data_IF_691061211805
#
_entry.id   IF_691061211805
#
_cell.length_a   1.000
_cell.length_b   1.000
_cell.length_c   1.000
_cell.angle_alpha   90.00
_cell.angle_beta   90.00
_cell.angle_gamma   90.00
#
_symmetry.space_group_name_H-M   'P 1'
#
loop_
_entity.id
_entity.type
_entity.pdbx_description
1 polymer ?
#
# COMPACT_ATOMS: atom_id res chain seq x y z
N UNK A 1 8.34 -18.42 24.16
CA UNK A 1 7.77 -18.80 22.33
C UNK A 1 6.91 -16.97 22.65
N UNK A 2 7.19 -16.54 21.23
CA UNK A 2 6.21 -15.39 21.18
C UNK A 2 5.27 -15.95 20.03
N UNK A 3 4.03 -15.84 20.95
CA UNK A 3 2.54 -16.19 20.14
C UNK A 3 2.21 -15.14 19.34
N UNK A 4 1.68 -15.28 18.32
CA UNK A 4 1.17 -14.67 16.80
C UNK A 4 -0.31 -15.15 16.73
N UNK A 5 -0.67 -13.50 16.69
CA UNK A 5 -1.96 -14.25 16.20
C UNK A 5 -1.90 -13.07 14.27
N UNK A 6 -2.38 -14.12 13.58
CA UNK A 6 -2.62 -13.24 12.66
C UNK A 6 -4.53 -13.41 12.00
N UNK A 7 -4.34 -12.64 11.25
CA UNK A 7 -5.55 -11.68 10.71
C UNK A 7 -5.94 -12.34 9.19
N UNK A 8 -6.55 -12.98 8.71
CA UNK A 8 -6.92 -13.17 6.92
C UNK A 8 -7.23 -11.82 6.58
N UNK A 9 -6.44 -11.56 5.33
CA UNK A 9 -6.89 -10.26 4.83
C UNK A 9 -7.26 -10.46 3.51
N UNK A 10 -7.99 -9.44 2.85
CA UNK A 10 -8.63 -9.68 1.30
C UNK A 10 -7.80 -10.38 0.40
N UNK A 11 -6.28 -10.15 0.57
CA UNK A 11 -5.29 -10.69 -0.59
C UNK A 11 -4.79 -12.12 -0.01
N UNK A 12 -5.41 -13.28 1.39
CA UNK A 12 -4.82 -13.78 1.44
C UNK A 12 -6.06 -14.80 1.32
N UNK A 13 -7.16 -14.71 1.26
CA UNK A 13 -8.35 -15.36 0.83
C UNK A 13 -8.44 -15.66 -0.64
N UNK A 14 -8.51 -17.14 -1.08
CA UNK A 14 -8.84 -17.54 -2.58
C UNK A 14 -9.74 -17.28 -3.16
N UNK A 15 -11.71 -17.07 -2.25
CA UNK A 15 -12.24 -17.00 -3.02
C UNK A 15 -12.87 -15.24 -2.32
N UNK A 16 -13.40 -14.19 -2.93
CA UNK A 16 -14.17 -13.13 -2.48
C UNK A 16 -15.03 -12.82 -1.74
N UNK A 17 -15.54 -13.76 -1.57
CA UNK A 17 -16.97 -13.82 -1.00
C UNK A 17 -16.64 -14.90 0.37
N UNK A 18 -15.91 -15.64 0.66
CA UNK A 18 -15.53 -16.33 1.90
C UNK A 18 -14.27 -16.49 2.77
N UNK A 19 -13.94 -16.57 4.13
CA UNK A 19 -12.52 -16.56 4.49
C UNK A 19 -11.77 -18.26 4.18
N UNK A 20 -13.26 -19.25 4.04
CA UNK A 20 -12.58 -20.45 4.13
C UNK A 20 -11.60 -21.12 3.46
N UNK A 21 -10.74 -20.69 2.79
CA UNK A 21 -10.12 -20.93 2.19
C UNK A 21 -8.80 -19.81 1.86
N UNK A 22 -8.05 -19.78 2.77
CA UNK A 22 -6.69 -18.78 3.03
C UNK A 22 -5.22 -18.96 3.20
N UNK A 23 -4.62 -18.15 2.27
CA UNK A 23 -3.79 -18.49 2.49
C UNK A 23 -2.15 -18.62 3.89
N UNK A 24 -3.09 -18.02 5.16
CA UNK A 24 -2.11 -17.92 6.54
C UNK A 24 -2.89 -18.86 6.95
N UNK A 25 -4.07 -19.91 6.82
CA UNK A 25 -4.37 -20.78 7.38
C UNK A 25 -3.75 -22.16 6.71
N UNK A 26 -4.19 -22.22 5.66
CA UNK A 26 -3.21 -23.19 4.76
C UNK A 26 -1.41 -23.24 5.14
N UNK A 27 -0.94 -22.54 5.38
CA UNK A 27 0.49 -22.45 5.58
C UNK A 27 0.69 -22.21 6.85
N UNK A 28 0.29 -21.79 8.08
CA UNK A 28 0.77 -21.55 9.25
C UNK A 28 -0.07 -22.27 10.28
N UNK A 29 -1.16 -23.25 9.77
CA UNK A 29 -1.82 -23.69 11.13
C UNK A 29 -1.39 -24.57 12.29
N UNK A 30 -0.35 -25.50 11.30
CA UNK A 30 0.29 -26.28 11.74
C UNK A 30 1.31 -25.96 12.95
N UNK A 31 1.94 -24.30 13.13
CA UNK A 31 2.61 -23.88 14.24
C UNK A 31 1.31 -23.84 15.68
N UNK A 32 1.89 -24.32 16.53
CA UNK A 32 1.26 -24.19 18.01
C UNK A 32 1.46 -22.91 18.49
N UNK A 33 2.40 -22.21 18.33
CA UNK A 33 2.04 -20.49 18.64
C UNK A 33 1.38 -19.53 17.34
N UNK A 34 0.87 -20.23 16.32
CA UNK A 34 0.81 -19.18 15.42
C UNK A 34 -1.24 -19.04 15.62
N UNK A 35 -1.67 -18.82 15.77
CA UNK A 35 -3.39 -18.35 16.02
C UNK A 35 -3.61 -17.80 14.38
N UNK A 36 -4.43 -18.44 13.89
CA UNK A 36 -5.28 -17.78 12.33
C UNK A 36 -6.70 -17.45 12.60
N UNK A 37 -6.64 -16.26 12.50
CA UNK A 37 -7.88 -15.50 12.66
C UNK A 37 -8.73 -15.31 11.21
N UNK A 38 -9.58 -15.90 10.60
CA UNK A 38 -10.54 -15.89 9.50
C UNK A 38 -12.38 -16.19 9.71
N UNK A 39 -12.28 -15.66 11.46
CA UNK A 39 -13.97 -15.59 11.71
C UNK A 39 -13.68 -14.54 13.05
N UNK A 40 -14.22 -14.02 12.99
CA UNK A 40 -14.49 -13.10 14.36
C UNK A 40 -14.73 -13.48 15.92
N UNK A 41 -13.55 -13.30 16.52
CA UNK A 41 -13.04 -13.72 17.59
C UNK A 41 -12.90 -13.05 18.82
N UNK A 42 -13.05 -12.83 20.23
CA UNK A 42 -12.39 -11.87 20.79
C UNK A 42 -11.26 -12.75 21.82
N UNK A 43 -10.21 -12.70 21.79
CA UNK A 43 -8.94 -13.05 22.18
C UNK A 43 -8.93 -12.25 23.52
N UNK A 44 -8.47 -12.94 24.79
CA UNK A 44 -7.64 -12.60 25.90
C UNK A 44 -6.32 -12.42 26.27
N UNK A 45 -5.66 -10.97 26.28
CA UNK A 45 -4.38 -11.03 26.24
C UNK A 45 -3.82 -10.10 28.20
N UNK A 46 -2.87 -10.80 28.83
CA UNK A 46 -2.72 -11.08 29.58
C UNK A 46 -1.17 -10.37 29.70
N UNK A 47 -0.84 -9.39 30.50
CA UNK A 47 0.88 -9.29 30.81
C UNK A 47 0.70 -7.98 32.27
N UNK A 48 1.26 -9.26 33.16
CA UNK A 48 1.31 -9.06 34.42
C UNK A 48 -0.34 -9.31 34.82
N UNK A 49 -0.43 -8.00 35.96
CA UNK A 49 -1.81 -7.68 36.10
C UNK A 49 -3.00 -7.18 35.86
N UNK A 50 -2.73 -7.01 34.24
CA UNK A 50 -3.17 -5.83 33.32
C UNK A 50 -3.86 -6.69 32.13
N UNK A 51 -4.94 -7.37 32.11
CA UNK A 51 -5.81 -8.13 30.69
C UNK A 51 -6.37 -6.94 30.10
N UNK A 52 -6.68 -7.60 28.68
CA UNK A 52 -8.01 -6.90 27.89
C UNK A 52 -8.02 -8.21 26.91
N UNK A 53 -9.70 -8.12 26.80
CA UNK A 53 -9.72 -8.44 25.61
C UNK A 53 -9.91 -7.75 24.48
N UNK A 54 -9.80 -8.53 23.48
CA UNK A 54 -9.49 -7.62 22.27
C UNK A 54 -10.85 -8.35 20.76
N UNK A 55 -11.40 -7.73 20.24
CA UNK A 55 -11.75 -8.40 19.43
C UNK A 55 -11.20 -8.29 18.11
N UNK A 56 -10.82 -9.89 17.68
CA UNK A 56 -10.11 -9.71 16.65
C UNK A 56 -11.06 -10.20 15.14
N UNK A 57 -10.90 -8.91 14.17
CA UNK A 57 -11.74 -9.36 13.11
C UNK A 57 -10.87 -9.55 12.08
N UNK A 58 -11.20 -10.31 10.96
CA UNK A 58 -10.51 -10.93 9.45
C UNK A 58 -11.17 -9.88 8.70
N UNK A 59 -10.76 -9.68 7.69
CA UNK A 59 -11.36 -9.48 6.29
C UNK A 59 -13.05 -9.75 6.51
N UNK A 60 -13.82 -9.05 6.12
CA UNK A 60 -15.38 -8.84 6.16
C UNK A 60 -15.44 -8.63 4.80
N UNK A 61 -16.23 -10.32 4.24
CA UNK A 61 -16.65 -10.65 3.28
C UNK A 61 -18.15 -10.68 3.09
N UNK A 62 -18.88 -11.35 1.69
CA UNK A 62 -20.42 -11.37 1.67
C UNK A 62 -20.94 -12.82 2.83
N UNK A 63 -20.27 -13.85 2.96
CA UNK A 63 -20.60 -14.53 3.94
C UNK A 63 -20.48 -14.50 5.46
N UNK A 64 -19.70 -13.62 5.91
CA UNK A 64 -18.92 -13.77 7.14
C UNK A 64 -19.75 -11.99 7.47
N UNK A 65 -20.48 -11.29 6.80
CA UNK A 65 -21.40 -10.27 7.10
C UNK A 65 -21.73 -9.96 8.02
N UNK A 66 -23.02 -10.69 7.94
CA UNK A 66 -23.94 -10.56 9.39
C UNK A 66 -23.52 -10.78 10.54
N UNK A 67 -22.97 -12.03 10.91
CA UNK A 67 -21.91 -12.25 11.94
C UNK A 67 -21.06 -11.15 12.44
N UNK A 68 -20.13 -10.60 11.36
CA UNK A 68 -18.79 -9.68 11.61
C UNK A 68 -19.81 -8.35 12.36
N UNK A 69 -20.76 -7.66 11.29
CA UNK A 69 -21.26 -6.37 11.57
C UNK A 69 -22.54 -7.16 13.04
N UNK A 70 -22.52 -7.97 13.47
CA UNK A 70 -23.37 -8.51 15.02
C UNK A 70 -22.39 -8.35 15.92
N UNK A 71 -20.82 -8.81 15.82
CA UNK A 71 -19.96 -8.67 16.73
C UNK A 71 -19.60 -7.47 16.85
N UNK A 72 -18.99 -6.59 15.52
CA UNK A 72 -18.72 -5.33 15.49
C UNK A 72 -19.53 -4.24 16.58
N UNK A 73 -21.19 -4.80 16.55
CA UNK A 73 -22.14 -3.83 17.28
C UNK A 73 -22.16 -3.98 18.82
N UNK A 74 -22.24 -5.55 18.87
CA UNK A 74 -22.40 -6.09 20.53
C UNK A 74 -21.55 -6.64 21.19
N UNK A 75 -19.97 -6.64 21.08
CA UNK A 75 -19.39 -7.34 21.55
C UNK A 75 -18.53 -6.31 22.76
N UNK A 76 -18.28 -6.82 23.76
CA UNK A 76 -17.55 -5.47 24.76
C UNK A 76 -15.98 -5.79 25.24
N UNK A 77 -15.33 -6.12 24.11
CA UNK A 77 -13.90 -5.81 23.96
C UNK A 77 -13.55 -4.10 24.53
N UNK A 78 -12.88 -3.66 25.35
CA UNK A 78 -11.99 -2.38 24.79
C UNK A 78 -11.21 -2.02 23.39
N UNK A 79 -10.77 -3.28 23.01
CA UNK A 79 -9.62 -3.26 21.86
C UNK A 79 -10.31 -3.61 20.80
N UNK A 80 -9.98 -3.48 19.34
CA UNK A 80 -10.62 -4.07 18.01
C UNK A 80 -9.35 -4.04 17.17
N UNK A 81 -8.96 -5.25 16.80
CA UNK A 81 -7.73 -5.47 15.68
C UNK A 81 -8.35 -5.84 14.45
N UNK A 82 -8.22 -5.71 13.00
CA UNK A 82 -9.26 -6.04 12.22
C UNK A 82 -8.47 -5.87 10.92
N UNK A 83 -8.99 -6.05 10.06
CA UNK A 83 -8.52 -5.74 8.20
C UNK A 83 -9.81 -5.19 7.94
N UNK A 84 -9.74 -4.14 8.20
CA UNK A 84 -11.13 -3.26 7.82
C UNK A 84 -11.38 -2.17 6.68
N UNK A 85 -11.75 -2.12 5.77
CA UNK A 85 -12.29 -0.59 4.35
C UNK A 85 -13.19 0.18 5.31
N UNK A 86 -12.28 1.45 5.56
CA UNK A 86 -13.54 2.23 6.85
C UNK A 86 -13.63 3.51 5.86
N UNK A 87 -14.47 4.32 5.11
CA UNK A 87 -14.73 5.18 4.95
C UNK A 87 -13.59 6.65 5.75
N UNK A 88 -13.46 7.33 4.97
CA UNK A 88 -12.75 8.71 5.17
C UNK A 88 -11.43 8.55 5.63
N UNK A 89 -10.79 7.23 5.28
CA UNK A 89 -9.28 7.13 5.73
C UNK A 89 -8.42 6.94 4.33
N UNK A 90 -7.15 7.62 4.22
CA UNK A 90 -6.50 7.87 3.48
C UNK A 90 -6.01 6.67 2.28
N UNK A 91 -6.57 6.00 1.29
CA UNK A 91 -5.92 4.43 0.45
C UNK A 91 -4.29 4.51 0.42
N UNK A 92 -3.88 5.90 0.06
CA UNK A 92 -2.44 6.23 -0.75
C UNK A 92 -2.06 7.72 -0.34
N UNK A 93 -1.56 8.38 -0.68
CA UNK A 93 -0.94 9.45 -0.68
C UNK A 93 -2.12 10.10 -1.87
N UNK A 94 -2.76 11.20 -1.10
CA UNK A 94 -3.50 11.96 -1.95
C UNK A 94 -5.59 11.24 -2.38
N UNK A 95 -5.36 10.27 -1.42
CA UNK A 95 -6.65 9.33 -2.29
C UNK A 95 -7.28 8.94 -1.10
N UNK A 96 -8.55 9.12 -0.67
CA UNK A 96 -9.20 9.42 0.38
C UNK A 96 -10.40 8.01 -0.18
N UNK A 97 -11.01 6.92 0.97
CA UNK A 97 -11.74 5.89 0.15
C UNK A 97 -13.43 6.67 0.92
N UNK A 98 -13.88 6.11 -0.07
CA UNK A 98 -15.20 6.88 0.22
C UNK A 98 -16.39 6.01 0.54
N UNK A 99 -15.65 4.41 0.28
CA UNK A 99 -16.46 3.44 0.21
C UNK A 99 -16.70 2.46 2.14
N UNK A 100 -16.73 1.79 1.90
CA UNK A 100 -16.92 0.66 3.26
C UNK A 100 -17.17 1.09 4.47
N UNK A 101 -16.91 0.67 5.29
CA UNK A 101 -17.81 0.72 7.15
C UNK A 101 -17.69 1.92 7.49
N UNK A 102 -18.99 2.51 8.03
CA UNK A 102 -18.88 3.48 9.06
C UNK A 102 -18.02 3.63 9.85
N UNK A 103 -17.52 5.01 10.13
CA UNK A 103 -17.02 4.98 11.43
C UNK A 103 -17.55 4.76 12.86
N UNK A 104 -18.79 4.97 12.55
CA UNK A 104 -19.60 5.20 14.15
C UNK A 104 -19.69 3.79 14.72
N UNK A 105 -19.44 2.44 13.99
CA UNK A 105 -19.11 1.69 14.71
C UNK A 105 -18.66 0.82 15.58
N UNK A 106 -17.53 2.23 15.34
CA UNK A 106 -16.04 1.67 15.85
C UNK A 106 -15.99 2.63 17.07
N UNK A 107 -16.88 3.77 17.09
CA UNK A 107 -16.93 4.49 18.88
C UNK A 107 -17.14 3.92 19.96
N UNK A 108 -17.55 2.76 19.66
CA UNK A 108 -17.56 1.92 21.37
C UNK A 108 -16.08 1.67 21.77
N UNK A 109 -15.25 1.35 20.64
CA UNK A 109 -13.71 0.77 21.46
C UNK A 109 -12.98 1.68 21.89
N UNK A 110 -12.45 1.73 22.84
CA UNK A 110 -11.26 2.61 23.06
C UNK A 110 -10.15 2.69 21.79
N UNK A 111 -10.44 1.42 21.19
CA UNK A 111 -8.61 1.73 20.23
C UNK A 111 -9.18 1.12 19.51
N UNK A 112 -8.95 1.08 17.91
CA UNK A 112 -8.78 0.37 17.02
C UNK A 112 -7.74 0.56 16.26
N UNK A 113 -7.13 -0.88 15.57
CA UNK A 113 -5.93 -1.22 14.39
C UNK A 113 -6.71 -1.77 13.24
N UNK A 114 -6.05 -1.16 12.55
CA UNK A 114 -6.57 -1.77 11.18
C UNK A 114 -5.66 -1.85 10.38
N UNK A 115 -5.52 -3.02 9.42
CA UNK A 115 -4.50 -3.46 8.06
C UNK A 115 -5.38 -2.38 7.08
N UNK A 116 -5.21 -3.76 5.50
CA UNK A 116 -5.77 -2.82 4.75
C UNK A 116 -5.47 -1.89 3.95
N UNK A 117 -5.02 -0.83 4.50
CA UNK A 117 -4.53 0.34 3.70
C UNK A 117 -3.12 0.61 3.79
N UNK A 118 -2.22 0.17 3.05
CA UNK A 118 -0.87 0.46 3.18
C UNK A 118 -0.16 1.97 4.20
N UNK A 119 -1.07 2.96 3.71
CA UNK A 119 -0.86 4.19 3.98
C UNK A 119 -0.70 4.50 5.84
N UNK A 120 -0.20 4.59 6.67
CA UNK A 120 -0.41 4.59 8.11
C UNK A 120 -0.86 6.17 8.26
N UNK A 121 -2.25 5.81 9.07
CA UNK A 121 -3.33 6.78 9.86
C UNK A 121 -4.04 6.78 10.25
N UNK A 122 -3.99 7.98 11.18
CA UNK A 122 -4.92 7.65 12.47
C UNK A 122 -6.14 8.97 12.51
N UNK A 123 -6.87 8.54 12.86
CA UNK A 123 -8.22 9.59 12.98
C UNK A 123 -9.42 9.12 14.25
N UNK A 124 -9.63 9.90 15.27
CA UNK A 124 -10.08 9.55 16.55
C UNK A 124 -9.74 8.49 17.29
N UNK A 125 -10.08 7.47 17.27
CA UNK A 125 -9.65 5.97 18.21
C UNK A 125 -9.29 5.08 17.10
N UNK A 126 -8.96 5.43 16.00
CA UNK A 126 -9.13 4.29 14.49
C UNK A 126 -7.41 4.46 14.26
N UNK A 127 -6.84 3.46 14.06
CA UNK A 127 -4.91 3.72 13.48
C UNK A 127 -5.05 2.38 12.58
N UNK A 128 -5.08 2.81 11.29
CA UNK A 128 -4.25 2.12 10.11
C UNK A 128 -2.86 2.04 10.55
N UNK A 129 -1.95 0.67 10.64
CA UNK A 129 -0.68 0.38 10.97
C UNK A 129 -0.25 0.67 10.00
N UNK A 130 -0.96 0.73 8.63
CA UNK A 130 0.10 0.72 7.20
C UNK A 130 1.30 -0.62 7.31
N UNK A 131 1.77 -0.28 5.91
CA UNK A 131 2.64 -1.82 6.02
C UNK A 131 4.18 -1.75 6.43
N UNK A 132 4.69 -2.81 7.22
CA UNK A 132 6.31 -2.37 7.19
C UNK A 132 7.18 -2.43 7.00
N UNK A 133 7.17 -2.82 5.39
CA UNK A 133 8.07 -2.15 4.50
C UNK A 133 7.00 -1.64 3.07
N UNK A 134 7.94 -1.22 2.21
CA UNK A 134 7.54 -1.07 0.86
C UNK A 134 7.40 -2.03 -0.10
N UNK A 135 6.30 -1.88 -0.49
CA UNK A 135 5.55 -3.37 -1.39
C UNK A 135 5.66 -2.75 -2.72
N UNK A 136 5.47 -1.58 -3.16
CA UNK A 136 5.09 -1.07 -4.71
C UNK A 136 5.70 -0.03 -4.70
N UNK A 137 5.79 1.46 -5.56
CA UNK A 137 6.22 2.46 -6.27
C UNK A 137 4.93 3.39 -5.14
N UNK A 138 4.02 2.82 -4.92
CA UNK A 138 3.10 4.05 -4.65
C UNK A 138 3.55 4.17 -2.73
N UNK A 139 4.13 3.19 -2.34
CA UNK A 139 5.07 3.43 -1.21
C UNK A 139 6.17 4.34 -1.41
N UNK A 140 6.39 4.85 -2.48
CA UNK A 140 7.95 5.19 -2.20
C UNK A 140 7.77 6.94 -1.68
N UNK A 141 8.54 6.66 -0.79
CA UNK A 141 8.80 8.64 0.05
C UNK A 141 7.49 8.46 1.41
N UNK A 142 7.25 7.17 1.54
CA UNK A 142 6.02 6.81 2.63
C UNK A 142 7.30 6.12 4.09
N UNK A 143 7.04 6.79 5.00
CA UNK A 143 7.73 6.16 5.71
C UNK A 143 7.34 4.58 6.34
N UNK A 144 7.55 3.92 6.31
CA UNK A 144 7.19 1.82 6.41
C UNK A 144 7.31 1.80 7.68
N UNK A 145 7.29 0.68 8.97
CA UNK A 145 7.64 0.13 10.00
C UNK A 145 6.70 -0.27 10.86
N UNK A 146 6.73 -0.71 12.04
CA UNK A 146 5.55 -1.34 12.52
C UNK A 146 5.57 -0.85 13.75
N UNK A 147 4.60 -1.14 14.24
CA UNK A 147 3.69 -0.74 15.70
C UNK A 147 4.41 -1.07 16.76
N UNK A 148 4.70 -0.53 18.46
CA UNK A 148 4.11 -1.50 19.28
C UNK A 148 3.63 -0.42 20.39
N UNK A 149 2.71 -1.56 20.73
CA UNK A 149 1.26 -1.54 21.86
C UNK A 149 1.37 -1.53 23.11
N UNK A 150 1.46 -0.94 23.87
CA UNK A 150 1.60 -1.21 25.14
C UNK A 150 0.01 -1.49 25.93
N UNK A 151 -0.40 -2.74 26.34
CA UNK A 151 -1.62 -3.11 26.59
C UNK A 151 -1.70 -2.10 28.50
N UNK A 152 -0.51 -1.89 29.06
CA UNK A 152 -0.89 -1.39 30.20
C UNK A 152 -1.11 0.33 30.46
N UNK A 153 -0.42 1.09 29.42
CA UNK A 153 -0.31 2.25 29.28
C UNK A 153 -1.26 3.00 27.88
N UNK A 154 -1.89 1.94 27.42
CA UNK A 154 -2.49 2.19 26.48
C UNK A 154 -1.79 2.58 24.57
N UNK A 155 -0.61 2.80 24.49
CA UNK A 155 0.38 3.99 23.96
C UNK A 155 0.76 3.18 22.56
N UNK A 156 0.41 3.62 21.69
CA UNK A 156 0.79 3.00 20.57
C UNK A 156 2.06 3.91 19.62
N UNK A 157 3.24 2.97 19.99
CA UNK A 157 4.48 3.81 19.43
C UNK A 157 4.30 3.68 17.96
N UNK A 158 5.10 4.17 16.70
CA UNK A 158 5.66 3.79 15.89
C UNK A 158 7.54 3.43 15.30
N UNK A 159 7.44 2.43 15.29
CA UNK A 159 9.18 1.86 15.01
C UNK A 159 8.98 2.27 13.64
N UNK A 160 10.10 2.78 13.01
CA UNK A 160 10.19 3.46 11.63
C UNK A 160 11.09 2.14 10.81
N UNK A 161 10.65 1.68 9.61
CA UNK A 161 11.58 0.84 8.91
C UNK A 161 12.63 1.61 8.24
N UNK A 162 13.96 1.74 8.88
CA UNK A 162 15.12 2.16 8.01
C UNK A 162 15.61 1.79 6.73
N UNK A 163 15.00 0.21 6.49
CA UNK A 163 15.19 0.24 4.89
C UNK A 163 14.58 0.62 3.98
N UNK A 164 15.08 1.55 3.17
CA UNK A 164 13.81 2.16 1.72
C UNK A 164 14.42 0.89 0.70
N UNK A 165 13.25 0.76 -0.02
CA UNK A 165 13.17 -0.56 -1.35
C UNK A 165 13.30 0.46 -2.11
N UNK A 166 12.41 1.60 -2.72
CA UNK A 166 11.93 2.32 -4.01
C UNK A 166 13.41 3.91 -3.89
N UNK A 167 13.89 4.06 -4.52
CA UNK A 167 14.79 4.90 -4.76
C UNK A 167 14.21 5.64 -6.19
N UNK A 168 14.15 7.09 -6.39
CA UNK A 168 13.84 8.02 -7.22
C UNK A 168 15.26 8.83 -7.25
N UNK A 169 16.16 8.86 -8.46
CA UNK A 169 16.82 9.59 -8.98
C UNK A 169 16.73 10.62 -10.44
N UNK A 170 17.17 11.77 -9.92
CA UNK A 170 16.80 12.69 -10.82
C UNK A 170 17.90 13.08 -11.64
N UNK A 171 18.09 12.57 -12.61
CA UNK A 171 19.17 13.79 -13.50
C UNK A 171 19.23 14.48 -14.32
N UNK A 172 19.69 15.39 -14.15
CA UNK A 172 19.92 16.91 -14.82
C UNK A 172 20.90 17.08 -15.17
N UNK A 173 21.83 17.22 -16.03
CA UNK A 173 23.40 17.85 -16.35
C UNK A 173 23.05 19.40 -16.93
N UNK A 174 22.08 19.81 -16.93
CA UNK A 174 22.25 21.25 -16.72
C UNK A 174 22.30 22.01 -15.55
N UNK A 175 21.97 21.18 -14.23
CA UNK A 175 21.79 21.69 -12.58
C UNK A 175 22.77 20.94 -12.15
N UNK A 176 23.20 19.41 -12.29
CA UNK A 176 24.32 18.91 -11.74
C UNK A 176 25.64 19.26 -12.91
N UNK A 177 26.67 19.70 -12.21
CA UNK A 177 27.81 19.66 -13.05
C UNK A 177 28.39 17.92 -13.01
N UNK A 178 29.62 17.77 -14.05
CA UNK A 178 30.00 16.91 -14.44
C UNK A 178 30.47 16.32 -13.11
N UNK A 179 31.29 16.73 -12.44
CA UNK A 179 31.85 16.33 -11.26
C UNK A 179 30.80 15.65 -9.96
N UNK A 180 30.05 16.16 -10.09
CA UNK A 180 28.96 15.61 -9.16
C UNK A 180 27.82 14.86 -9.53
N UNK A 181 27.57 14.46 -10.61
CA UNK A 181 27.22 13.70 -11.72
C UNK A 181 28.37 12.24 -11.72
N UNK A 182 29.34 12.56 -11.69
CA UNK A 182 30.55 11.51 -11.88
C UNK A 182 31.00 10.79 -10.40
N UNK A 183 31.09 11.43 -9.59
CA UNK A 183 31.72 11.17 -7.92
C UNK A 183 30.28 11.00 -6.65
N UNK A 184 28.90 10.77 -7.74
CA UNK A 184 27.49 11.01 -6.44
C UNK A 184 27.87 9.41 -6.18
N UNK A 185 27.75 9.18 -5.17
CA UNK A 185 27.48 8.40 -3.68
C UNK A 185 26.09 7.04 -4.18
N UNK A 186 26.55 6.40 -5.29
CA UNK A 186 25.21 5.20 -5.44
C UNK A 186 24.84 3.65 -4.54
N UNK A 187 25.83 4.08 -3.53
CA UNK A 187 26.16 2.45 -2.40
C UNK A 187 24.76 2.38 -1.82
N UNK A 188 23.68 3.60 -1.75
CA UNK A 188 22.92 3.39 -0.99
C UNK A 188 21.72 2.68 -1.77
N UNK A 189 21.89 2.40 -3.29
CA UNK A 189 21.01 1.82 -4.06
C UNK A 189 21.47 0.69 -4.27
N UNK A 190 21.88 -0.38 -3.65
CA UNK A 190 22.47 -1.69 -3.86
C UNK A 190 21.35 -2.30 -3.24
N UNK A 191 20.56 -3.45 -3.75
CA UNK A 191 19.68 -4.41 -3.47
C UNK A 191 18.52 -3.75 -3.49
N UNK A 192 18.19 -2.56 -4.36
CA UNK A 192 16.91 -1.93 -4.33
C UNK A 192 16.05 -1.33 -5.60
N UNK A 193 15.04 -1.03 -6.27
CA UNK A 193 14.47 -1.08 -7.10
C UNK A 193 14.89 1.18 -7.39
N UNK A 194 15.44 1.05 -8.27
CA UNK A 194 15.60 2.27 -8.77
C UNK A 194 15.07 2.99 -9.99
N UNK A 195 14.24 4.54 -9.63
CA UNK A 195 13.50 4.88 -11.03
C UNK A 195 14.59 6.37 -11.11
N UNK A 196 15.31 6.30 -12.51
CA UNK A 196 15.84 7.39 -12.64
C UNK A 196 15.03 8.21 -13.81
N UNK A 197 14.33 9.31 -13.52
CA UNK A 197 13.80 10.33 -13.87
C UNK A 197 14.87 11.30 -14.48
N UNK A 198 14.68 11.36 -16.15
CA UNK A 198 15.88 12.36 -16.56
C UNK A 198 15.29 13.48 -17.04
N UNK A 199 15.54 14.70 -16.83
CA UNK A 199 14.79 15.84 -17.03
C UNK A 199 15.96 16.58 -18.25
N UNK A 200 17.09 16.66 -17.69
CA UNK A 200 18.10 17.25 -19.01
C UNK A 200 18.97 16.03 -19.49
N UNK A 201 19.12 15.90 -20.55
CA UNK A 201 20.63 14.94 -21.23
C UNK A 201 21.08 15.98 -22.03
N UNK A 202 21.36 16.50 -22.09
CA UNK A 202 22.25 17.53 -22.82
C UNK A 202 23.72 16.49 -23.76
N UNK A 203 24.37 15.75 -22.60
CA UNK A 203 25.63 15.10 -22.84
C UNK A 203 25.22 13.73 -22.79
N UNK A 204 24.78 13.04 -23.90
CA UNK A 204 24.42 11.35 -23.72
C UNK A 204 25.70 10.57 -23.05
N UNK A 205 26.84 10.67 -23.41
CA UNK A 205 28.23 9.99 -22.89
C UNK A 205 28.05 10.68 -21.93
N UNK A 206 28.23 11.58 -20.46
CA UNK A 206 27.85 11.47 -19.70
C UNK A 206 26.85 10.59 -18.40
N UNK A 207 25.74 10.94 -19.44
CA UNK A 207 24.62 9.95 -18.81
C UNK A 207 25.05 8.45 -19.20
N UNK A 208 25.36 7.84 -20.19
CA UNK A 208 25.72 6.62 -19.96
C UNK A 208 26.94 6.11 -18.79
N UNK A 209 28.04 7.36 -18.76
CA UNK A 209 29.02 7.01 -17.56
C UNK A 209 28.22 6.74 -16.44
N UNK A 210 27.11 7.72 -16.28
CA UNK A 210 26.43 7.83 -14.41
C UNK A 210 25.18 6.58 -15.10
N UNK A 211 25.24 5.48 -15.44
CA UNK A 211 24.10 4.73 -15.65
C UNK A 211 24.77 3.71 -15.46
N UNK A 212 26.24 3.67 -16.23
CA UNK A 212 27.32 2.58 -15.93
C UNK A 212 27.48 1.98 -14.52
N UNK A 213 28.14 3.56 -13.99
CA UNK A 213 28.71 3.46 -12.64
C UNK A 213 26.93 3.10 -11.04
N UNK A 214 25.58 3.51 -11.98
CA UNK A 214 24.72 2.89 -11.04
C UNK A 214 24.30 1.35 -11.61
N UNK A 215 24.54 0.66 -12.94
CA UNK A 215 24.67 -0.89 -12.87
C UNK A 215 25.52 -1.34 -11.68
N UNK A 216 26.76 -1.01 -11.81
CA UNK A 216 27.62 -1.37 -10.97
C UNK A 216 27.33 -1.29 -9.54
N UNK A 217 26.16 -1.03 -9.16
CA UNK A 217 25.91 -0.90 -7.27
C UNK A 217 25.22 -2.22 -7.08
N UNK A 218 24.78 -2.44 -7.78
CA UNK A 218 24.27 -4.31 -7.95
C UNK A 218 23.04 -3.98 -7.52
N UNK A 219 21.62 -3.17 -8.43
CA UNK A 219 20.03 -3.03 -7.62
C UNK A 219 19.23 -4.33 -7.87
N UNK A 220 17.84 -3.82 -7.78
CA UNK A 220 16.81 -5.33 -7.81
C UNK A 220 16.82 -4.99 -9.60
N UNK A 221 16.76 -3.76 -9.40
CA UNK A 221 15.79 -3.46 -10.65
C UNK A 221 15.96 -1.67 -11.07
N UNK A 222 16.08 -1.54 -12.50
CA UNK A 222 16.43 0.14 -12.95
C UNK A 222 15.51 0.61 -13.79
N UNK A 223 14.28 1.69 -13.65
CA UNK A 223 13.34 1.77 -14.65
C UNK A 223 14.22 3.26 -14.89
N UNK A 224 14.15 3.52 -16.56
CA UNK A 224 14.63 5.13 -16.63
C UNK A 224 13.05 5.38 -17.59
N UNK A 225 13.06 6.74 -17.23
CA UNK A 225 11.80 7.55 -17.59
C UNK A 225 12.68 8.66 -17.61
N UNK A 226 12.86 8.83 -19.84
CA UNK A 226 12.73 10.22 -20.21
C UNK A 226 11.99 11.20 -20.77
N UNK A 227 10.86 10.76 -20.94
CA UNK A 227 9.99 11.35 -21.77
C UNK A 227 8.68 11.88 -20.08
N UNK A 228 9.61 13.41 -19.40
CA UNK A 228 8.27 13.59 -19.17
C UNK A 228 7.97 15.16 -19.64
N UNK A 229 6.79 14.70 -20.19
CA UNK A 229 5.87 16.35 -20.75
C UNK A 229 5.55 16.74 -19.93
N UNK A 230 6.42 18.54 -19.15
CA UNK A 230 5.91 19.31 -18.33
C UNK A 230 5.82 18.95 -17.24
N UNK A 231 7.09 19.21 -16.77
CA UNK A 231 7.39 19.13 -14.74
C UNK A 231 7.09 20.84 -14.70
N UNK A 232 7.54 21.25 -15.90
CA UNK A 232 7.14 23.17 -15.51
C UNK A 232 6.31 23.38 -15.39
N UNK A 233 4.73 22.81 -15.06
CA UNK A 233 3.41 22.75 -15.00
C UNK A 233 3.15 22.71 -13.62
N UNK A 234 3.91 22.46 -12.72
CA UNK A 234 3.51 23.11 -11.05
C UNK A 234 2.69 21.80 -10.72
N UNK A 235 2.47 20.79 -11.63
CA UNK A 235 1.70 19.59 -10.92
C UNK A 235 2.33 19.07 -10.27
N UNK A 236 2.20 18.97 -8.44
CA UNK A 236 2.77 18.73 -7.39
C UNK A 236 3.55 16.84 -8.19
N UNK A 237 4.69 16.29 -7.40
CA UNK A 237 5.07 15.17 -8.04
C UNK A 237 3.91 14.07 -7.25
N UNK A 238 3.11 13.91 -6.44
CA UNK A 238 1.95 13.53 -6.05
C UNK A 238 0.94 12.61 -7.34
N UNK A 239 1.20 13.00 -8.10
CA UNK A 239 0.36 12.79 -9.59
C UNK A 239 1.06 11.86 -10.53
N UNK A 240 2.62 11.34 -10.65
CA UNK A 240 2.96 10.41 -11.43
C UNK A 240 3.35 9.27 -10.71
N UNK A 241 2.95 9.13 -9.48
CA UNK A 241 3.26 7.90 -8.27
C UNK A 241 2.34 7.45 -7.86
N UNK A 242 0.81 8.25 -8.08
CA UNK A 242 -0.32 7.69 -7.85
C UNK A 242 -0.50 6.11 -9.12
N UNK A 243 -0.52 5.33 -8.96
CA UNK A 243 -1.31 4.29 -9.54
C UNK A 243 -2.71 4.70 -10.03
N UNK A 244 -2.83 5.98 -11.20
CA UNK A 244 -4.10 6.04 -11.32
C UNK A 244 -4.65 4.31 -11.78
N UNK A 245 -5.39 3.80 -11.08
CA UNK A 245 -6.23 2.51 -11.96
C UNK A 245 -6.07 3.10 -13.14
N UNK A 246 -5.53 1.95 -14.31
CA UNK A 246 -5.15 2.14 -15.75
C UNK A 246 -6.02 1.67 -16.41
N UNK A 247 -7.19 1.83 -15.91
CA UNK A 247 -8.67 2.91 -16.37
C UNK A 247 -8.76 4.28 -16.77
N UNK A 248 -8.50 4.78 -15.46
CA UNK A 248 -8.08 6.00 -15.48
C UNK A 248 -7.46 6.96 -16.24
N UNK A 249 -6.28 6.16 -16.47
CA UNK A 249 -5.14 6.93 -17.29
C UNK A 249 -5.48 6.64 -18.87
N UNK A 250 -6.26 5.59 -18.96
CA UNK A 250 -6.71 5.37 -20.25
C UNK A 250 -7.66 6.47 -20.70
N UNK A 251 -9.01 6.52 -19.60
CA UNK A 251 -10.00 7.29 -20.13
C UNK A 251 -9.59 8.65 -19.97
N UNK A 252 -8.42 9.13 -19.09
CA UNK A 252 -7.87 10.69 -19.05
C UNK A 252 -7.26 11.15 -20.55
N UNK A 253 -6.19 9.74 -21.11
CA UNK A 253 -5.70 10.04 -22.41
C UNK A 253 -6.71 9.96 -23.13
N UNK A 254 -7.83 9.32 -23.56
CA UNK A 254 -8.74 9.82 -24.44
C UNK A 254 -9.65 10.92 -24.57
N UNK A 255 -9.51 11.74 -23.41
CA UNK A 255 -10.58 12.76 -22.89
C UNK A 255 -9.54 13.43 -23.78
N UNK A 256 -8.31 13.50 -23.24
CA UNK A 256 -7.42 14.81 -24.06
C UNK A 256 -7.17 14.52 -25.70
N UNK A 257 -7.94 13.38 -26.34
CA UNK A 257 -7.95 13.75 -28.01
C UNK A 257 -8.96 14.24 -28.42
N UNK A 258 -8.49 15.41 -29.02
CA UNK A 258 -9.11 16.49 -29.84
C UNK A 258 -9.68 16.58 -30.96
N UNK A 259 -9.64 15.11 -31.78
CA UNK A 259 -9.93 14.92 -33.01
C UNK A 259 -11.45 14.87 -33.06
N UNK A 260 -12.06 15.93 -34.49
CA UNK A 260 -13.43 15.76 -34.11
C UNK A 260 -13.99 14.04 -34.93
N UNK A 261 -13.39 13.93 -35.70
CA UNK A 261 -13.54 12.53 -36.15
C UNK A 261 -13.89 11.34 -35.22
N UNK A 262 -13.45 11.41 -33.53
CA UNK A 262 -13.28 10.30 -33.11
C UNK A 262 -14.38 10.57 -31.95
N UNK A 263 -15.19 9.90 -31.87
CA UNK A 263 -16.30 9.56 -30.64
C UNK A 263 -15.56 8.69 -29.13
N UNK A 264 -14.97 10.22 -28.92
CA UNK A 264 -14.23 9.54 -27.29
C UNK A 264 -14.87 8.50 -25.95
N UNK A 265 -16.89 8.99 -26.24
CA UNK A 265 -17.54 7.29 -25.72
C UNK A 265 -17.14 5.91 -26.01
N UNK A 266 -16.97 6.48 -27.16
CA UNK A 266 -17.28 5.10 -28.05
C UNK A 266 -15.48 4.48 -27.87
N UNK A 267 -14.51 5.19 -27.75
CA UNK A 267 -13.23 4.50 -27.96
C UNK A 267 -12.78 4.54 -26.19
N UNK A 268 -13.74 4.83 -25.27
CA UNK A 268 -13.40 4.41 -23.86
C UNK A 268 -13.82 3.23 -23.60
N UNK A 269 -15.18 2.76 -24.27
CA UNK A 269 -15.65 1.94 -24.08
C UNK A 269 -14.91 0.41 -24.82
N UNK A 270 -14.56 0.59 -25.53
CA UNK A 270 -13.56 -0.30 -26.31
C UNK A 270 -12.18 -0.13 -25.98
N UNK A 271 -11.63 0.29 -25.37
CA UNK A 271 -10.32 0.51 -24.64
C UNK A 271 -10.72 -0.39 -23.05
N UNK A 272 -11.63 -0.23 -22.37
CA UNK A 272 -12.17 -1.07 -21.46
C UNK A 272 -12.66 -2.25 -21.72
N UNK A 273 -13.17 -2.81 -22.69
CA UNK A 273 -13.48 -4.35 -22.81
C UNK A 273 -12.22 -4.62 -23.51
N UNK A 274 -11.07 -4.47 -24.19
CA UNK A 274 -9.49 -4.39 -24.19
C UNK A 274 -9.01 -4.98 -23.07
N UNK A 275 -9.30 -4.21 -22.33
CA UNK A 275 -8.46 -3.85 -20.71
C UNK A 275 -8.89 -4.81 -19.65
N UNK A 276 -10.21 -5.41 -19.83
CA UNK A 276 -10.69 -6.52 -19.21
C UNK A 276 -10.77 -7.69 -19.52
N UNK A 277 -10.06 -7.68 -21.38
CA UNK A 277 -10.05 -9.59 -21.96
C UNK A 277 -8.54 -9.51 -21.63
N UNK A 278 -7.50 -8.19 -21.90
CA UNK A 278 -6.43 -8.72 -21.57
C UNK A 278 -6.12 -9.28 -19.91
N UNK A 279 -7.11 -8.69 -18.73
CA UNK A 279 -6.88 -9.07 -17.56
C UNK A 279 -7.20 -10.83 -17.34
N UNK A 280 -7.97 -10.89 -18.23
CA UNK A 280 -8.61 -11.98 -18.15
C UNK A 280 -7.87 -13.32 -18.58
N UNK A 281 -6.62 -12.81 -19.50
CA UNK A 281 -5.93 -13.76 -20.56
C UNK A 281 -4.96 -13.91 -19.78
N UNK A 282 -4.47 -12.58 -18.90
CA UNK A 282 -3.27 -12.97 -17.98
C UNK A 282 -3.87 -14.03 -16.63
N UNK A 283 -5.08 -14.77 -16.36
CA UNK A 283 -5.28 -15.31 -15.69
C UNK A 283 -5.56 -17.06 -15.85
N UNK A 284 -5.55 -17.38 -17.43
CA UNK A 284 -5.86 -18.12 -17.60
C UNK A 284 -3.87 -18.94 -18.35
#
# INVERSE_FOLDING_TARGET
>A
NLEVYMLAGNHDTYFKNTNDVNSVDLLLNEYENIHVIDSPQTIHLNYGEVGSDILMMPWICAENYDESMLELKNNSAALCMGHFEIAGFTMHRGMTSDGGLSREIFRKFDMVFSGHFHHRSTSDNISYLGNPYELTWQDYNDTRGFHLFDLSTRTLEFIPNPNVMFHRIVYDDKVESITEITNKDLTKYANTYVKVVVVNKTNPYLFDKFMASLYNVNQIDITIAEDFIDLTTGVEDDMIDQAEDTMTIIEKFVDGISEESIDNNKLKTVMRELYVEALNQEQA
#
